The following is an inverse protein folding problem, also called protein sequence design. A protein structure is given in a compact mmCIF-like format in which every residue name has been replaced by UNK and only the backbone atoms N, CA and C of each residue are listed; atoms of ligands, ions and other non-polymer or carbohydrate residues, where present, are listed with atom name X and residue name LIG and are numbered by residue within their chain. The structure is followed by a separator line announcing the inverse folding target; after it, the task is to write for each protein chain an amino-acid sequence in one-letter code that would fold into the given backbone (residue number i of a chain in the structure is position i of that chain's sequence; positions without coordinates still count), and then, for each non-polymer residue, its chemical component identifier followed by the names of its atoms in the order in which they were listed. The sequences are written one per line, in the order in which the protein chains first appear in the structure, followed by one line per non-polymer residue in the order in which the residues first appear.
data_IF_674721847483
#
_entry.id   IF_674721847483
#
_cell.length_a   1.000
_cell.length_b   1.000
_cell.length_c   1.000
_cell.angle_alpha   90.00
_cell.angle_beta   90.00
_cell.angle_gamma   90.00
#
_symmetry.space_group_name_H-M   'P 1'
#
loop_
_entity.id
_entity.type
_entity.pdbx_description
1 polymer ?
#
# COMPACT_ATOMS: atom_id res chain seq x y z
N UNK A 1 -9.13 -6.30 -9.75
CA UNK A 1 -7.73 -6.08 -9.19
C UNK A 1 -8.30 -5.70 -7.54
N UNK A 2 -8.84 -7.22 -7.00
CA UNK A 2 -9.17 -6.67 -5.42
C UNK A 2 -8.10 -6.26 -4.37
N UNK A 3 -6.90 -6.79 -4.33
CA UNK A 3 -5.59 -6.68 -3.69
C UNK A 3 -5.53 -5.21 -3.97
N UNK A 4 -5.22 -4.71 -5.12
CA UNK A 4 -4.84 -3.10 -4.40
C UNK A 4 -5.79 -2.47 -4.45
N UNK A 5 -7.34 -2.73 -4.28
CA UNK A 5 -8.25 -2.10 -3.46
C UNK A 5 -7.75 -2.37 -1.67
N UNK A 6 -8.17 -3.53 -1.94
CA UNK A 6 -7.70 -3.14 -0.10
C UNK A 6 -6.66 -3.03 0.30
N UNK A 7 -5.41 -2.68 -0.61
CA UNK A 7 -4.22 -2.42 -0.39
C UNK A 7 -4.36 -0.88 0.01
N UNK A 8 -4.95 -0.16 -0.75
CA UNK A 8 -5.70 1.41 -0.83
C UNK A 8 -6.57 1.34 0.41
N UNK A 9 -7.66 0.31 0.77
CA UNK A 9 -8.23 0.84 2.39
C UNK A 9 -7.00 0.62 3.54
N UNK A 10 -6.55 -0.21 3.33
CA UNK A 10 -5.47 -0.52 5.00
C UNK A 10 -4.39 0.85 4.96
N UNK A 11 -4.10 1.09 3.80
CA UNK A 11 -3.03 2.39 3.71
C UNK A 11 -4.19 4.12 4.16
N UNK A 12 -5.11 3.58 4.05
CA UNK A 12 -5.83 4.94 4.12
C UNK A 12 -6.47 4.48 6.00
N UNK A 13 -7.10 3.75 6.06
CA UNK A 13 -7.27 3.67 7.57
C UNK A 13 -6.76 3.21 8.76
N UNK A 14 -5.46 2.35 8.33
CA UNK A 14 -4.41 1.97 9.07
C UNK A 14 -3.63 3.09 9.59
N UNK A 15 -2.98 3.19 11.10
CA UNK A 15 -1.86 3.72 11.68
C UNK A 15 -1.15 2.65 11.09
N UNK A 16 -1.04 1.66 10.57
CA UNK A 16 0.16 0.51 9.96
C UNK A 16 0.60 1.61 9.45
N UNK A 17 2.33 1.07 9.20
CA UNK A 17 3.50 1.65 8.28
C UNK A 17 2.87 0.55 7.18
N UNK A 18 3.87 0.64 6.04
CA UNK A 18 3.84 0.43 4.69
C UNK A 18 4.18 -1.21 4.48
N UNK A 19 5.21 -1.47 5.09
CA UNK A 19 5.52 -2.81 4.97
C UNK A 19 4.90 -3.45 6.26
N UNK A 20 3.86 -3.32 7.12
CA UNK A 20 3.06 -4.12 8.16
C UNK A 20 1.87 -4.61 7.15
N UNK A 21 1.32 -3.50 6.19
CA UNK A 21 0.49 -3.60 5.52
C UNK A 21 0.93 -4.66 4.37
N UNK A 22 1.71 -4.60 3.62
CA UNK A 22 2.49 -5.48 2.44
C UNK A 22 2.23 -7.01 3.53
N UNK A 23 2.87 -7.49 4.51
CA UNK A 23 2.80 -8.88 5.20
C UNK A 23 1.35 -8.50 5.22
N UNK A 24 0.66 -8.02 5.82
CA UNK A 24 -1.00 -8.07 5.79
C UNK A 24 -1.82 -8.87 4.84
N UNK A 25 -1.40 -8.19 3.59
CA UNK A 25 -1.61 -9.06 2.23
C UNK A 25 -0.76 -10.26 1.34
N UNK A 26 0.24 -10.94 2.50
CA UNK A 26 0.37 -12.07 2.03
C UNK A 26 1.62 -11.50 1.61
N UNK A 27 2.24 -10.29 1.37
CA UNK A 27 3.52 -10.32 0.18
C UNK A 27 4.77 -10.75 1.02
N UNK A 28 5.81 -11.52 0.74
CA UNK A 28 6.79 -11.56 1.42
C UNK A 28 8.05 -10.55 1.54
N UNK A 29 7.74 -9.67 0.82
CA UNK A 29 8.64 -8.75 0.57
C UNK A 29 7.46 -7.39 0.51
N UNK A 30 7.87 -6.02 1.15
CA UNK A 30 7.47 -4.98 1.12
C UNK A 30 7.72 -3.63 0.17
N UNK A 31 9.20 -4.56 -0.41
CA UNK A 31 9.84 -3.37 -1.63
C UNK A 31 8.84 -4.06 -2.70
N UNK A 32 8.95 -5.90 -2.82
CA UNK A 32 7.81 -6.04 -3.80
C UNK A 32 6.44 -5.43 -4.10
N UNK A 33 5.68 -5.00 -2.95
CA UNK A 33 4.42 -4.62 -2.93
C UNK A 33 4.35 -2.99 -3.10
N UNK A 34 5.74 -2.57 -2.70
CA UNK A 34 5.82 -1.00 -3.39
C UNK A 34 5.82 -0.95 -4.74
N UNK A 35 6.89 -1.68 -5.62
CA UNK A 35 6.99 -1.88 -6.90
C UNK A 35 5.64 -1.69 -7.72
N UNK A 36 4.69 -3.12 -6.74
CA UNK A 36 3.85 -3.46 -7.53
C UNK A 36 2.19 -2.34 -7.41
N UNK A 37 2.09 -1.77 -6.29
CA UNK A 37 1.41 -0.70 -5.93
C UNK A 37 1.70 0.12 -7.35
N UNK A 38 2.96 0.98 -7.05
CA UNK A 38 3.13 1.57 -7.60
C UNK A 38 2.86 1.63 -9.22
N UNK A 39 3.29 0.33 -10.20
CA UNK A 39 3.19 -0.06 -11.12
C UNK A 39 1.42 0.19 -11.04
N UNK A 40 0.81 -0.62 -10.35
CA UNK A 40 -1.07 -0.08 -11.13
C UNK A 40 -1.45 1.40 -10.62
N UNK A 41 -1.17 1.73 -9.42
CA UNK A 41 -1.46 2.98 -8.86
C UNK A 41 -1.07 4.78 -8.77
N UNK A 42 0.42 4.38 -9.83
CA UNK A 42 1.16 5.13 -10.25
C UNK A 42 2.27 6.05 -9.57
N UNK A 43 1.70 6.08 -8.03
CA UNK A 43 2.58 6.48 -7.15
C UNK A 43 2.67 5.59 -6.15
N UNK A 44 3.62 5.58 -5.15
CA UNK A 44 4.29 4.69 -4.23
C UNK A 44 3.34 4.62 -2.86
N UNK A 45 3.05 3.39 -1.88
CA UNK A 45 1.98 3.08 -1.00
C UNK A 45 1.81 4.11 0.04
N UNK A 46 3.88 5.16 0.48
CA UNK A 46 4.03 6.22 1.29
C UNK A 46 3.54 7.08 0.50
N UNK A 47 3.46 7.86 -0.56
CA UNK A 47 2.70 8.98 -1.53
C UNK A 47 1.47 8.87 -1.01
N UNK A 48 0.50 7.91 -1.34
CA UNK A 48 -1.11 7.47 -1.37
C UNK A 48 -1.43 8.16 0.23
N UNK A 49 -0.65 7.61 1.17
CA UNK A 49 -0.69 7.08 2.10
C UNK A 49 -1.00 8.68 2.46
N UNK A 50 0.69 9.67 2.35
CA UNK A 50 0.82 11.22 2.68
C UNK A 50 -0.35 12.14 2.05
N UNK A 51 -1.17 11.76 0.75
CA UNK A 51 -1.93 12.52 0.05
C UNK A 51 -2.87 12.79 0.45
N UNK A 52 -3.14 11.20 0.82
CA UNK A 52 -4.87 11.22 1.85
C UNK A 52 -4.86 12.28 3.25
N UNK A 53 -3.43 12.57 3.70
CA UNK A 53 -4.09 12.96 4.84
C UNK A 53 -3.54 14.83 5.15
N UNK A 54 -4.16 15.15 3.66
CA UNK A 54 -3.38 16.16 3.15
C UNK A 54 -5.14 16.96 2.67
#
# INVERSE_FOLDING_TARGET
IYLIKEAKNLLLSSESNVAGIAYDLGFESPSYFTRLFKKVVGVTPVQYKKEAVK
#
